data_IF_892516309481
#
_entry.id   IF_892516309481
#
_cell.length_a   1.000
_cell.length_b   1.000
_cell.length_c   1.000
_cell.angle_alpha   90.00
_cell.angle_beta   90.00
_cell.angle_gamma   90.00
#
_symmetry.space_group_name_H-M   'P 1'
#
loop_
_entity.id
_entity.type
_entity.pdbx_description
1 polymer ?
#
# COMPACT_ATOMS: atom_id res chain seq x y z
N UNK A 1 -7.11 -34.62 19.14
CA UNK A 1 -6.51 -34.36 18.22
C UNK A 1 -7.37 -33.34 16.73
N UNK A 2 -7.50 -32.30 16.39
CA UNK A 2 -8.46 -31.58 15.50
C UNK A 2 -7.16 -31.33 14.02
N UNK A 3 -8.25 -30.78 13.41
CA UNK A 3 -7.94 -29.93 12.25
C UNK A 3 -7.55 -28.56 12.56
N UNK A 4 -6.76 -27.60 11.66
CA UNK A 4 -6.86 -26.06 11.31
C UNK A 4 -7.25 -25.76 10.37
N UNK A 5 -7.78 -24.48 10.20
CA UNK A 5 -7.80 -24.27 8.41
C UNK A 5 -8.30 -22.65 8.46
N UNK A 6 -7.59 -22.17 7.64
CA UNK A 6 -7.86 -20.75 7.46
C UNK A 6 -8.73 -20.97 6.33
N UNK A 7 -9.99 -20.13 6.69
CA UNK A 7 -11.10 -19.72 5.95
C UNK A 7 -10.74 -18.08 5.37
N UNK A 8 -10.84 -17.23 4.09
CA UNK A 8 -10.53 -16.27 3.51
C UNK A 8 -11.98 -16.35 2.89
N UNK A 9 -12.70 -15.42 3.64
CA UNK A 9 -14.77 -15.20 2.84
C UNK A 9 -14.36 -13.45 2.18
N UNK A 10 -14.78 -13.21 1.29
CA UNK A 10 -14.91 -11.99 0.50
C UNK A 10 -16.23 -12.34 -0.70
N UNK A 11 -17.04 -10.58 -0.89
CA UNK A 11 -17.39 -10.82 -2.13
C UNK A 11 -16.37 -9.98 -3.60
N UNK A 12 -17.12 -10.05 -4.62
CA UNK A 12 -16.52 -9.29 -5.49
C UNK A 12 -16.81 -8.58 -6.08
N UNK A 13 -16.25 -7.17 -6.25
CA UNK A 13 -16.31 -6.00 -6.76
C UNK A 13 -16.79 -5.96 -8.43
N UNK A 14 -17.78 -5.66 -8.38
CA UNK A 14 -18.53 -5.73 -10.23
C UNK A 14 -17.78 -5.10 -11.28
N UNK A 15 -17.23 -4.10 -10.41
CA UNK A 15 -16.18 -2.83 -11.10
C UNK A 15 -14.71 -2.35 -10.64
N UNK A 16 -14.27 -1.14 -10.82
CA UNK A 16 -13.22 -1.23 -10.57
C UNK A 16 -13.55 -0.83 -8.98
N UNK A 17 -12.71 -1.22 -7.96
CA UNK A 17 -13.15 -0.67 -6.88
C UNK A 17 -12.23 0.65 -6.53
N UNK A 18 -11.25 0.72 -7.29
CA UNK A 18 -10.62 1.88 -7.06
C UNK A 18 -10.71 3.06 -7.20
N UNK A 19 -12.07 3.79 -7.31
CA UNK A 19 -12.74 4.63 -7.72
C UNK A 19 -13.38 5.84 -6.88
N UNK A 20 -13.04 5.50 -5.64
CA UNK A 20 -13.72 6.59 -5.05
C UNK A 20 -15.40 6.61 -4.55
N UNK A 21 -15.96 6.01 -4.95
CA UNK A 21 -17.25 6.00 -5.23
C UNK A 21 -18.08 4.31 -5.10
N UNK A 22 -19.21 4.35 -4.50
CA UNK A 22 -19.32 2.52 -4.49
C UNK A 22 -19.48 2.01 -5.48
N UNK A 23 -19.13 0.54 -5.51
CA UNK A 23 -19.55 -0.36 -6.42
C UNK A 23 -20.00 -1.22 -5.86
N UNK A 24 -21.02 -1.93 -6.93
CA UNK A 24 -21.70 -2.83 -7.02
C UNK A 24 -20.50 -3.87 -6.59
N UNK A 25 -21.29 -5.26 -5.67
CA UNK A 25 -20.83 -6.47 -5.44
C UNK A 25 -21.19 -7.66 -5.63
N UNK A 26 -20.98 -8.76 -5.29
CA UNK A 26 -21.46 -10.02 -5.85
C UNK A 26 -22.32 -10.01 -4.40
N UNK A 27 -23.63 -10.69 -5.03
CA UNK A 27 -24.38 -11.38 -4.09
C UNK A 27 -24.44 -12.13 -3.19
N UNK A 28 -23.13 -13.27 -3.35
CA UNK A 28 -22.64 -14.22 -2.30
C UNK A 28 -21.47 -14.15 -1.97
N UNK A 29 -20.74 -14.50 -1.31
CA UNK A 29 -19.37 -14.64 -0.72
C UNK A 29 -18.91 -16.34 -1.14
N UNK A 30 -17.38 -15.53 -1.66
CA UNK A 30 -16.81 -16.28 -1.99
C UNK A 30 -15.43 -17.08 -1.09
N UNK A 31 -14.86 -18.22 -0.91
CA UNK A 31 -14.38 -18.78 -0.11
C UNK A 31 -12.97 -19.31 -0.50
N UNK A 32 -11.86 -18.91 0.15
CA UNK A 32 -10.53 -19.57 -0.24
C UNK A 32 -10.75 -20.38 1.23
N UNK A 33 -9.89 -21.80 1.52
CA UNK A 33 -9.95 -22.41 2.46
C UNK A 33 -8.71 -23.23 2.21
N UNK A 34 -7.89 -23.24 3.22
CA UNK A 34 -6.22 -23.55 3.24
C UNK A 34 -5.88 -24.52 4.57
N UNK A 35 -5.68 -25.78 4.69
CA UNK A 35 -5.26 -26.30 6.32
C UNK A 35 -4.03 -25.53 6.77
N UNK A 36 -3.50 -25.37 8.09
CA UNK A 36 -2.31 -25.14 8.24
C UNK A 36 -1.48 -26.11 8.01
N UNK A 37 -0.43 -25.23 7.45
CA UNK A 37 1.17 -25.56 6.72
C UNK A 37 2.05 -26.13 7.47
N UNK A 38 2.19 -25.72 8.83
CA UNK A 38 3.09 -26.87 10.25
C UNK A 38 2.04 -27.99 10.60
N UNK A 39 1.16 -28.61 9.93
CA UNK A 39 0.51 -29.98 10.85
C UNK A 39 0.07 -29.63 12.39
N UNK A 40 -0.39 -28.49 12.85
CA UNK A 40 -0.64 -27.85 14.17
C UNK A 40 -2.30 -28.37 14.00
N UNK A 41 -2.51 -29.31 14.98
CA UNK A 41 -3.93 -29.77 15.41
C UNK A 41 -4.44 -29.51 16.81
N UNK A 42 -4.06 -28.92 17.65
CA UNK A 42 -4.21 -28.07 19.09
C UNK A 42 -4.12 -26.95 19.06
N UNK A 43 -4.57 -26.17 19.60
CA UNK A 43 -4.35 -24.44 20.30
C UNK A 43 -4.81 -25.04 21.75
N UNK A 44 -3.35 -24.36 21.90
CA UNK A 44 -3.65 -24.31 23.70
C UNK A 44 -4.06 -23.03 24.46
N UNK A 45 -4.72 -22.88 25.53
CA UNK A 45 -5.32 -22.40 26.25
C UNK A 45 -4.56 -21.14 26.79
N UNK A 46 -3.34 -21.56 27.23
CA UNK A 46 -2.74 -20.60 28.58
C UNK A 46 -2.04 -20.14 27.45
N UNK A 47 -1.45 -20.18 26.13
CA UNK A 47 -0.55 -19.34 25.72
C UNK A 47 -0.87 -19.56 23.78
N UNK A 48 -0.63 -18.02 23.45
CA UNK A 48 -0.76 -18.09 21.66
C UNK A 48 0.61 -18.95 21.18
N UNK A 49 -0.15 -19.10 20.00
CA UNK A 49 0.96 -20.17 19.14
C UNK A 49 0.81 -19.38 17.65
N UNK A 50 1.84 -19.45 16.91
CA UNK A 50 1.86 -19.26 15.58
C UNK A 50 1.06 -19.82 14.68
N UNK A 51 0.21 -20.09 13.55
CA UNK A 51 -0.44 -20.55 12.73
C UNK A 51 -0.02 -20.16 11.31
N UNK A 52 0.41 -20.73 10.56
CA UNK A 52 1.08 -20.62 9.06
C UNK A 52 -0.13 -21.60 8.18
N UNK A 53 -0.46 -20.61 7.45
CA UNK A 53 -1.19 -20.83 5.70
C UNK A 53 -0.86 -20.57 4.64
N UNK A 54 -0.65 -21.58 3.53
CA UNK A 54 0.07 -20.94 2.45
C UNK A 54 -1.37 -20.81 1.60
N UNK A 55 -1.76 -19.79 0.60
CA UNK A 55 -2.58 -19.50 -0.15
C UNK A 55 -2.58 -20.06 -1.29
N UNK A 56 -0.76 -20.56 -2.07
CA UNK A 56 -0.57 -21.25 -3.36
C UNK A 56 -1.23 -20.12 -4.17
N UNK A 57 -1.62 -20.77 -5.10
CA UNK A 57 -2.34 -20.00 -6.23
C UNK A 57 -4.00 -19.95 -6.25
N UNK A 58 -4.33 -20.43 -4.61
CA UNK A 58 -5.71 -19.63 -3.97
C UNK A 58 -5.98 -18.07 -3.81
N UNK A 59 -4.84 -17.02 -4.67
CA UNK A 59 -4.41 -15.85 -4.08
C UNK A 59 -6.09 -14.63 -3.74
N UNK A 60 -5.82 -13.95 -3.15
CA UNK A 60 -6.48 -13.13 -2.34
C UNK A 60 -7.01 -12.17 -3.83
N UNK A 61 -8.13 -12.11 -4.55
CA UNK A 61 -8.18 -11.56 -5.97
C UNK A 61 -8.17 -10.00 -5.37
N UNK A 62 -8.01 -9.02 -6.33
CA UNK A 62 -7.28 -6.99 -5.92
C UNK A 62 -8.72 -6.81 -6.10
N UNK A 63 -10.09 -7.20 -6.93
CA UNK A 63 -11.38 -6.80 -6.15
C UNK A 63 -12.03 -7.71 -4.99
N UNK A 64 -11.56 -8.73 -4.35
CA UNK A 64 -12.19 -8.68 -2.79
C UNK A 64 -12.07 -7.62 -2.35
N UNK A 65 -13.66 -7.40 -1.39
CA UNK A 65 -14.05 -6.92 -0.47
C UNK A 65 -15.07 -7.40 0.27
N UNK A 66 -15.64 -6.52 1.31
CA UNK A 66 -15.76 -7.29 2.44
C UNK A 66 -15.64 -8.38 2.96
N UNK A 67 -14.00 -8.36 3.46
CA UNK A 67 -13.13 -9.44 3.41
C UNK A 67 -12.76 -9.48 4.71
N UNK A 68 -13.27 -10.99 5.26
CA UNK A 68 -13.16 -11.47 6.19
C UNK A 68 -12.13 -13.11 6.56
N UNK A 69 -11.16 -12.90 7.49
CA UNK A 69 -10.45 -14.44 7.80
C UNK A 69 -11.12 -14.81 8.80
N UNK A 70 -11.36 -16.16 8.94
CA UNK A 70 -11.68 -16.87 9.60
C UNK A 70 -10.55 -18.69 10.21
N UNK A 71 -10.43 -18.19 11.35
CA UNK A 71 -9.45 -19.28 11.25
C UNK A 71 -10.47 -20.32 12.23
N UNK A 72 -10.80 -21.50 11.74
CA UNK A 72 -11.79 -22.56 11.81
C UNK A 72 -10.72 -24.16 12.40
N UNK A 73 -11.22 -23.99 14.03
CA UNK A 73 -10.90 -25.43 14.92
C UNK A 73 -11.60 -26.44 14.31
N UNK A 74 -11.57 -27.51 14.06
CA UNK A 74 -12.35 -28.77 14.33
C UNK A 74 -11.98 -30.02 14.93
N UNK A 75 -12.43 -30.32 16.08
CA UNK A 75 -11.76 -31.83 16.81
C UNK A 75 -12.02 -31.23 18.31
N UNK A 76 -11.21 -32.08 19.13
CA UNK A 76 -11.60 -32.05 20.72
C UNK A 76 -11.85 -30.59 21.26
N UNK A 77 -12.58 -30.56 21.90
CA UNK A 77 -12.38 -28.63 22.97
C UNK A 77 -12.98 -29.12 24.22
N UNK A 78 -12.30 -29.48 25.04
CA UNK A 78 -11.92 -29.60 26.50
C UNK A 78 -11.16 -29.24 27.37
N UNK A 79 -10.72 -30.21 28.34
CA UNK A 79 -9.75 -30.59 29.33
C UNK A 79 -9.33 -32.00 29.63
N UNK A 80 -8.37 -31.91 29.92
CA UNK A 80 -8.05 -33.43 31.02
C UNK A 80 -8.34 -33.24 32.20
N UNK A 81 -9.46 -33.90 32.71
CA UNK A 81 -9.78 -33.77 34.20
C UNK A 81 -8.87 -35.33 35.10
N UNK A 82 -9.04 -35.56 35.83
CA UNK A 82 -8.42 -36.30 36.94
C UNK A 82 -9.54 -37.56 36.51
N UNK A 83 -10.99 -36.99 35.89
CA UNK A 83 -11.99 -38.78 36.05
C UNK A 83 -11.75 -39.37 34.39
N UNK A 84 -11.43 -38.17 33.38
CA UNK A 84 -11.13 -38.85 31.96
C UNK A 84 -11.20 -36.95 31.46
N UNK A 85 -11.48 -37.09 30.46
CA UNK A 85 -12.02 -35.48 29.39
C UNK A 85 -13.05 -35.44 29.46
N UNK A 86 -13.32 -34.01 29.73
CA UNK A 86 -14.37 -33.15 30.10
C UNK A 86 -14.22 -32.58 28.81
N UNK A 87 -15.20 -32.34 27.48
CA UNK A 87 -15.64 -31.82 26.74
C UNK A 87 -16.31 -32.58 25.38
N UNK A 88 -16.28 -31.64 24.09
CA UNK A 88 -16.94 -31.91 23.19
C UNK A 88 -16.11 -32.67 22.30
N UNK A 89 -15.99 -33.95 21.34
CA UNK A 89 -14.98 -34.95 20.95
C UNK A 89 -15.02 -34.36 19.35
N UNK A 90 -15.84 -33.88 19.03
CA UNK A 90 -16.25 -33.26 17.48
C UNK A 90 -17.02 -31.87 17.67
N UNK A 91 -16.63 -30.85 18.16
CA UNK A 91 -16.20 -29.64 18.46
C UNK A 91 -15.65 -28.67 17.58
N UNK A 92 -16.64 -27.45 16.76
CA UNK A 92 -15.98 -26.18 16.04
C UNK A 92 -16.01 -25.28 16.73
N UNK A 93 -14.93 -24.60 16.72
CA UNK A 93 -14.63 -23.17 17.34
C UNK A 93 -14.37 -22.13 15.80
N UNK A 94 -14.50 -21.30 15.35
CA UNK A 94 -13.97 -20.56 14.84
C UNK A 94 -13.97 -18.99 15.35
N UNK A 95 -12.68 -18.61 15.12
CA UNK A 95 -12.58 -17.01 15.38
C UNK A 95 -11.92 -16.34 13.96
N UNK A 96 -12.91 -14.94 13.87
CA UNK A 96 -12.52 -14.29 12.89
C UNK A 96 -11.97 -12.80 13.44
N UNK A 97 -11.39 -12.46 11.81
CA UNK A 97 -11.11 -10.95 11.69
C UNK A 97 -11.53 -10.17 10.55
N UNK A 98 -12.17 -9.11 10.59
CA UNK A 98 -12.18 -8.30 9.28
C UNK A 98 -10.81 -7.45 9.00
N UNK A 99 -10.40 -7.65 7.97
CA UNK A 99 -9.18 -7.07 7.54
C UNK A 99 -9.94 -6.30 6.00
N UNK A 100 -8.60 -5.10 5.90
CA UNK A 100 -8.89 -4.45 4.66
C UNK A 100 -8.90 -4.83 3.39
N UNK A 101 -9.84 -4.26 2.29
CA UNK A 101 -9.55 -4.36 1.01
C UNK A 101 -8.38 -4.65 0.60
N UNK A 102 -7.86 -5.30 -0.34
CA UNK A 102 -6.68 -5.14 -1.37
C UNK A 102 -6.89 -3.41 -1.51
N UNK A 103 -5.55 -2.87 -0.50
CA UNK A 103 -5.03 -1.41 -0.68
C UNK A 103 -3.97 -1.20 -1.48
N UNK A 104 -4.18 -0.09 -2.71
CA UNK A 104 -3.31 0.37 -3.71
C UNK A 104 -2.15 1.16 -2.57
N UNK A 105 -0.56 1.16 -2.71
CA UNK A 105 -0.25 1.82 -2.81
C UNK A 105 0.93 1.82 -3.52
N UNK A 106 0.64 3.03 -3.98
CA UNK A 106 1.59 4.01 -4.97
C UNK A 106 2.52 4.90 -5.13
N UNK A 107 3.71 4.43 -5.53
CA UNK A 107 4.77 5.51 -5.62
C UNK A 107 5.25 6.04 -7.07
N UNK A 108 5.22 7.25 -6.91
CA UNK A 108 5.42 8.11 -8.18
C UNK A 108 6.21 8.93 -8.14
N UNK A 109 6.43 9.14 -9.35
CA UNK A 109 7.74 9.84 -9.59
C UNK A 109 7.25 10.97 -10.39
N UNK A 110 6.50 12.17 -9.65
CA UNK A 110 6.05 13.60 -10.26
C UNK A 110 7.36 14.55 -10.68
N UNK A 111 8.52 14.35 -10.85
CA UNK A 111 9.88 15.10 -10.64
C UNK A 111 10.30 15.11 -12.44
N UNK A 112 8.95 14.87 -13.35
CA UNK A 112 9.17 15.17 -14.67
C UNK A 112 8.43 16.54 -14.95
N UNK A 113 7.95 17.20 -13.97
CA UNK A 113 6.91 18.66 -14.16
C UNK A 113 7.92 19.18 -12.73
N UNK A 114 7.89 20.80 -12.74
CA UNK A 114 8.34 21.64 -11.76
C UNK A 114 7.50 22.84 -11.24
N UNK A 115 7.22 23.23 -10.56
CA UNK A 115 6.65 24.59 -10.59
C UNK A 115 7.47 25.63 -10.15
N UNK A 116 7.75 26.68 -11.40
CA UNK A 116 8.37 27.66 -10.97
C UNK A 116 7.07 28.97 -11.42
N UNK A 117 7.89 29.94 -10.42
CA UNK A 117 6.39 31.20 -10.72
C UNK A 117 4.56 30.72 -10.68
N UNK A 118 4.51 30.06 -10.11
CA UNK A 118 3.21 29.46 -9.66
C UNK A 118 2.79 28.86 -10.88
N UNK A 119 3.33 28.15 -12.24
CA UNK A 119 3.77 28.07 -13.00
C UNK A 119 3.75 26.34 -13.07
N UNK A 120 3.33 25.32 -13.75
CA UNK A 120 3.48 23.49 -13.26
C UNK A 120 4.36 23.82 -15.23
N UNK A 121 5.27 23.31 -15.16
CA UNK A 121 6.38 23.43 -16.52
C UNK A 121 6.93 21.92 -16.38
N UNK A 122 6.72 21.32 -17.67
CA UNK A 122 8.02 20.39 -18.04
C UNK A 122 9.46 20.46 -17.03
N UNK A 123 9.52 19.56 -16.52
CA UNK A 123 11.28 20.20 -15.76
C UNK A 123 12.21 19.68 -17.02
N UNK A 124 13.58 20.57 -16.61
CA UNK A 124 14.53 20.74 -17.88
C UNK A 124 14.06 21.44 -19.07
N UNK A 125 13.10 21.76 -18.98
CA UNK A 125 12.35 23.05 -20.41
C UNK A 125 13.44 23.79 -20.73
N UNK A 126 12.94 24.43 -21.61
CA UNK A 126 14.04 26.19 -22.27
C UNK A 126 12.87 27.07 -20.83
N UNK A 127 11.89 26.21 -21.58
CA UNK A 127 10.23 27.46 -20.72
C UNK A 127 11.05 27.81 -19.45
N UNK A 128 10.80 26.31 -18.48
CA UNK A 128 11.35 26.19 -17.38
C UNK A 128 12.47 26.93 -16.65
N UNK A 129 13.32 26.62 -17.66
CA UNK A 129 14.94 27.08 -17.15
C UNK A 129 15.04 29.19 -17.39
N UNK A 130 14.40 29.24 -18.21
CA UNK A 130 14.45 31.07 -19.02
C UNK A 130 13.30 31.63 -18.46
N UNK A 131 12.21 31.26 -17.60
CA UNK A 131 11.47 31.79 -16.27
C UNK A 131 12.39 32.21 -15.45
N UNK A 132 13.20 31.25 -14.88
CA UNK A 132 14.35 31.70 -13.86
C UNK A 132 15.30 32.72 -14.09
N UNK A 133 15.75 32.43 -15.83
CA UNK A 133 17.20 32.98 -16.07
C UNK A 133 16.98 34.19 -16.44
N UNK A 134 16.61 34.93 -15.93
CA UNK A 134 15.85 36.53 -16.32
C UNK A 134 17.13 37.81 -16.28
N UNK A 135 17.55 38.40 -16.83
CA UNK A 135 18.15 39.66 -16.64
C UNK A 135 19.72 39.51 -16.36
N UNK A 136 20.37 38.39 -17.02
CA UNK A 136 21.84 37.84 -16.80
C UNK A 136 21.56 36.87 -15.67
N UNK A 137 20.50 36.70 -14.71
CA UNK A 137 20.64 35.36 -13.62
C UNK A 137 20.34 33.91 -14.33
N UNK A 138 21.35 33.24 -13.77
CA UNK A 138 21.62 32.13 -13.62
C UNK A 138 20.91 31.42 -12.43
N UNK A 139 19.59 31.41 -12.01
CA UNK A 139 18.96 31.04 -10.87
C UNK A 139 18.34 29.83 -11.01
N UNK A 140 18.33 28.89 -12.86
CA UNK A 140 18.25 28.04 -12.72
C UNK A 140 19.50 26.67 -12.37
N UNK A 141 20.99 27.25 -11.95
CA UNK A 141 21.61 26.82 -11.87
C UNK A 141 22.03 26.34 -10.37
N UNK A 142 21.38 26.96 -9.47
CA UNK A 142 20.76 27.02 -7.93
C UNK A 142 19.55 26.82 -7.38
N UNK A 143 18.23 26.28 -8.40
CA UNK A 143 17.21 25.88 -8.07
C UNK A 143 17.15 24.42 -9.33
N UNK A 144 16.75 23.52 -8.27
CA UNK A 144 16.46 22.12 -8.92
C UNK A 144 15.30 22.15 -9.83
N UNK A 145 15.51 22.41 -11.11
CA UNK A 145 14.29 22.36 -12.37
C UNK A 145 14.35 21.15 -13.15
N UNK A 146 15.46 20.50 -12.74
CA UNK A 146 15.82 18.93 -14.19
C UNK A 146 15.05 17.84 -13.43
N UNK A 147 14.38 16.68 -14.46
CA UNK A 147 13.90 15.84 -14.47
C UNK A 147 15.17 14.61 -13.63
N UNK A 148 14.39 13.70 -12.96
CA UNK A 148 15.01 12.75 -12.19
C UNK A 148 15.08 11.10 -12.54
N UNK A 149 15.67 10.55 -12.25
CA UNK A 149 15.14 9.01 -11.86
C UNK A 149 15.34 8.36 -10.84
N UNK A 150 14.27 7.54 -10.24
CA UNK A 150 14.54 7.42 -8.66
C UNK A 150 15.13 5.45 -8.77
N UNK A 151 16.30 5.50 -8.00
CA UNK A 151 16.84 4.20 -8.20
C UNK A 151 17.02 3.74 -7.05
N UNK A 152 16.91 2.31 -6.94
CA UNK A 152 16.81 1.41 -6.11
C UNK A 152 16.05 1.80 -4.52
N UNK A 153 14.48 2.01 -5.10
CA UNK A 153 13.91 2.61 -3.94
C UNK A 153 13.58 0.97 -3.51
N UNK A 154 13.67 1.05 -2.11
CA UNK A 154 12.87 -0.05 -1.02
C UNK A 154 12.13 0.60 -0.09
N UNK A 155 10.87 -0.15 0.09
CA UNK A 155 9.91 -0.13 0.43
C UNK A 155 9.90 -1.31 1.97
N UNK A 156 9.40 -0.72 3.18
CA UNK A 156 9.34 -1.72 4.46
C UNK A 156 7.84 -1.24 5.04
N UNK A 157 7.09 -2.15 5.37
CA UNK A 157 6.05 -1.73 5.63
C UNK A 157 6.41 -2.23 7.39
N UNK A 158 5.99 -1.55 8.31
CA UNK A 158 6.05 -2.36 9.83
C UNK A 158 4.94 -2.08 10.54
N UNK A 159 4.45 -2.79 11.38
CA UNK A 159 3.46 -1.69 12.72
C UNK A 159 4.00 -0.65 13.37
N UNK A 160 3.01 0.23 13.48
CA UNK A 160 3.55 1.64 14.42
C UNK A 160 4.24 1.47 15.52
N UNK A 161 4.50 1.08 16.43
CA UNK A 161 4.70 0.14 17.41
C UNK A 161 6.25 0.00 17.43
N UNK A 162 6.36 -0.71 16.21
CA UNK A 162 7.43 -1.39 15.67
C UNK A 162 8.16 -0.94 14.70
N UNK A 163 8.82 0.01 14.98
CA UNK A 163 9.48 0.79 13.49
C UNK A 163 10.56 -0.26 12.83
N UNK A 164 10.52 -0.04 11.50
CA UNK A 164 11.68 -1.00 11.11
C UNK A 164 12.02 0.02 9.54
N UNK A 165 13.11 0.57 8.99
CA UNK A 165 13.45 1.42 8.11
C UNK A 165 13.96 0.63 6.86
N UNK A 166 13.37 1.09 5.86
CA UNK A 166 14.06 0.46 4.48
C UNK A 166 15.40 0.53 4.26
N UNK A 167 15.73 0.01 3.48
CA UNK A 167 17.36 0.24 3.30
C UNK A 167 17.40 -1.38 1.98
N UNK A 168 18.67 -1.18 1.38
CA UNK A 168 19.30 -2.03 0.44
C UNK A 168 19.30 -3.86 0.94
N UNK A 169 19.33 -4.21 2.42
CA UNK A 169 19.26 -4.91 3.19
C UNK A 169 18.11 -5.39 3.95
N UNK A 170 17.13 -4.32 3.95
CA UNK A 170 15.61 -4.57 5.05
C UNK A 170 14.55 -4.21 4.31
N UNK A 171 13.75 -4.64 3.32
CA UNK A 171 12.35 -4.26 2.32
C UNK A 171 11.85 -5.37 2.19
N UNK A 172 10.34 -5.00 2.03
CA UNK A 172 9.41 -5.92 1.49
C UNK A 172 8.96 -5.42 0.07
N UNK A 173 9.70 -4.65 -0.59
CA UNK A 173 9.15 -4.37 -1.83
C UNK A 173 10.54 -2.98 -1.94
N UNK A 174 10.65 -3.56 -3.28
CA UNK A 174 11.94 -2.41 -4.42
C UNK A 174 11.29 -2.13 -5.82
N UNK A 175 11.61 -1.16 -6.26
CA UNK A 175 11.86 -0.32 -7.03
C UNK A 175 13.41 0.03 -7.77
N UNK A 176 13.68 -1.13 -8.72
CA UNK A 176 14.95 -0.68 -9.26
C UNK A 176 14.93 0.74 -10.03
N UNK A 177 14.50 1.17 -10.87
CA UNK A 177 14.29 2.49 -11.70
C UNK A 177 13.12 2.45 -11.69
N UNK A 178 12.55 4.00 -11.24
CA UNK A 178 11.68 4.13 -12.01
C UNK A 178 11.68 5.71 -12.44
N UNK A 179 10.94 5.90 -13.62
CA UNK A 179 11.58 6.99 -14.89
C UNK A 179 10.63 8.37 -14.10
N UNK A 180 11.26 9.73 -14.16
CA UNK A 180 10.30 10.73 -14.25
C UNK A 180 9.19 10.67 -15.22
N UNK A 181 7.75 11.16 -14.35
CA UNK A 181 6.59 10.61 -15.00
C UNK A 181 5.82 9.81 -15.27
N UNK A 182 6.58 8.95 -14.36
CA UNK A 182 6.37 7.33 -13.81
C UNK A 182 5.49 6.89 -12.89
N UNK A 183 4.80 5.83 -12.16
CA UNK A 183 4.17 5.47 -11.28
C UNK A 183 4.37 3.84 -11.10
N UNK A 184 4.52 2.97 -9.91
CA UNK A 184 4.85 1.88 -9.32
C UNK A 184 3.62 1.83 -8.48
N UNK A 185 3.08 0.21 -8.28
CA UNK A 185 1.99 0.10 -7.58
C UNK A 185 2.17 -1.29 -7.21
N UNK A 186 2.27 -1.26 -5.49
CA UNK A 186 1.79 -2.70 -5.39
C UNK A 186 0.51 -2.34 -4.30
N UNK A 187 -0.12 -3.45 -3.93
CA UNK A 187 -1.20 -3.94 -2.70
C UNK A 187 -1.19 -4.36 -1.50
N UNK A 188 -1.78 -4.02 -0.28
CA UNK A 188 -1.46 -4.68 1.49
C UNK A 188 -2.79 -4.98 1.61
N UNK A 189 -2.26 -5.66 2.71
CA UNK A 189 -3.65 -6.25 3.37
C UNK A 189 -3.35 -6.17 4.91
N UNK A 190 -4.17 -4.97 5.80
CA UNK A 190 -4.11 -4.17 6.64
C UNK A 190 -5.12 -4.51 7.81
N UNK A 191 -4.84 -4.74 8.96
CA UNK A 191 -6.35 -4.10 10.00
C UNK A 191 -6.81 -3.28 9.89
N UNK A 192 -7.74 -2.65 9.63
CA UNK A 192 -8.19 -1.45 8.94
C UNK A 192 -8.66 -0.83 10.53
N UNK A 193 -9.00 -1.21 11.52
CA UNK A 193 -9.20 -0.49 12.58
C UNK A 193 -7.99 -0.75 13.65
N UNK A 194 -7.21 -1.66 13.55
CA UNK A 194 -6.19 -1.86 14.24
C UNK A 194 -5.14 -0.67 14.19
N UNK A 195 -3.74 -1.22 14.43
CA UNK A 195 -2.40 -0.74 14.98
C UNK A 195 -2.05 -0.31 13.34
N UNK A 196 -2.39 1.18 12.77
CA UNK A 196 -1.83 1.76 11.83
C UNK A 196 -0.28 0.64 11.07
N UNK A 197 -0.14 0.82 9.63
CA UNK A 197 0.93 0.43 9.02
C UNK A 197 1.67 1.82 9.24
N UNK A 198 3.24 1.61 9.17
CA UNK A 198 4.28 2.49 8.77
C UNK A 198 4.79 1.86 7.74
N UNK A 199 4.93 2.67 6.34
CA UNK A 199 5.43 2.69 5.30
C UNK A 199 6.59 3.74 5.07
N UNK A 200 7.88 2.96 5.48
CA UNK A 200 9.04 3.61 5.39
C UNK A 200 9.63 3.32 3.58
N UNK A 201 10.31 4.20 3.18
CA UNK A 201 11.13 4.30 2.12
C UNK A 201 12.48 4.92 2.03
N UNK A 202 13.49 4.41 1.53
CA UNK A 202 14.81 4.51 1.12
C UNK A 202 14.86 4.54 -0.69
N UNK A 203 15.54 6.30 -0.71
CA UNK A 203 15.47 6.07 -2.55
C UNK A 203 16.87 7.21 -3.41
N UNK A 204 17.43 6.17 -3.98
CA UNK A 204 18.36 7.40 -4.59
C UNK A 204 17.97 8.35 -6.03
N UNK A 205 17.94 8.91 -5.79
CA UNK A 205 17.75 9.81 -7.01
C UNK A 205 18.92 10.35 -7.40
N UNK A 206 18.47 9.96 -8.94
CA UNK A 206 20.15 9.98 -10.12
C UNK A 206 19.67 11.55 -11.35
N UNK A 207 20.59 12.09 -11.52
CA UNK A 207 20.42 13.19 -12.77
C UNK A 207 19.99 12.19 -13.76
N UNK A 208 18.89 12.74 -14.92
CA UNK A 208 19.06 12.47 -16.12
C UNK A 208 19.00 13.02 -16.59
N UNK A 209 19.16 14.77 -16.77
CA UNK A 209 20.20 15.60 -17.89
C UNK A 209 21.72 16.00 -16.90
N UNK A 210 22.40 16.23 -18.52
CA UNK A 210 24.17 16.49 -18.17
C UNK A 210 24.20 18.35 -17.91
N UNK A 211 22.73 18.73 -18.04
CA UNK A 211 23.13 19.91 -17.48
C UNK A 211 22.68 20.34 -16.09
N UNK A 212 21.95 19.22 -15.20
CA UNK A 212 21.89 19.08 -14.15
C UNK A 212 23.20 19.05 -13.45
N UNK A 213 22.79 20.13 -12.62
CA UNK A 213 24.29 20.50 -11.53
C UNK A 213 24.03 20.01 -9.97
N UNK A 214 22.51 19.33 -9.70
CA UNK A 214 22.21 18.88 -8.48
C UNK A 214 22.92 18.03 -8.19
N UNK A 215 23.52 17.41 -6.86
CA UNK A 215 23.95 16.68 -6.35
C UNK A 215 22.47 15.82 -5.15
N UNK A 216 22.15 14.59 -5.65
CA UNK A 216 21.31 14.04 -4.39
C UNK A 216 21.76 13.11 -4.00
N UNK A 217 21.25 13.39 -2.02
CA UNK A 217 21.54 12.47 -1.48
C UNK A 217 20.49 11.12 -1.49
N UNK A 218 20.69 10.37 -0.82
CA UNK A 218 19.81 8.85 0.06
C UNK A 218 18.65 9.87 0.24
N UNK A 219 17.51 9.60 -0.03
CA UNK A 219 15.81 10.25 0.46
C UNK A 219 15.63 8.91 1.07
N UNK A 220 14.96 9.82 2.49
CA UNK A 220 13.49 8.92 2.87
C UNK A 220 12.44 9.40 3.15
N UNK A 221 11.77 8.64 2.98
CA UNK A 221 10.11 8.86 3.87
C UNK A 221 9.41 8.05 4.76
N UNK A 222 8.57 8.60 5.11
CA UNK A 222 8.11 7.68 6.27
C UNK A 222 6.36 8.56 6.23
N UNK A 223 5.14 7.16 6.05
CA UNK A 223 3.97 7.86 6.03
C UNK A 223 3.39 6.65 6.77
N UNK A 224 2.54 7.01 8.01
CA UNK A 224 1.42 5.99 8.42
C UNK A 224 0.37 6.21 7.53
N UNK A 225 -0.51 4.86 7.42
CA UNK A 225 -1.30 4.19 6.49
C UNK A 225 -2.39 3.41 7.22
N UNK A 226 -3.96 3.68 6.92
CA UNK A 226 -4.78 2.42 7.46
C UNK A 226 -4.87 1.70 6.18
N UNK A 227 -5.64 0.35 5.50
CA UNK A 227 -6.13 -0.07 4.79
C UNK A 227 -7.37 0.27 4.24
N UNK A 228 -7.99 0.10 2.48
CA UNK A 228 -9.16 0.40 2.17
C UNK A 228 -9.90 -0.33 3.38
N UNK A 229 -11.23 0.56 3.23
CA UNK A 229 -12.79 -0.11 3.58
C UNK A 229 -13.76 -0.08 2.43
N UNK A 230 -14.28 -1.47 2.30
CA UNK A 230 -15.45 -1.14 1.26
C UNK A 230 -16.49 -1.91 1.71
N UNK A 231 -16.69 -1.57 2.95
CA UNK A 231 -17.83 -3.02 3.83
C UNK A 231 -19.04 -2.34 4.21
N UNK A 232 -19.79 -3.08 4.33
CA UNK A 232 -21.60 -2.52 5.01
C UNK A 232 -21.28 -3.06 6.30
N UNK A 233 -21.29 -2.01 7.32
CA UNK A 233 -21.48 -2.12 8.67
C UNK A 233 -22.89 -2.17 9.15
N UNK A 234 -23.03 -2.40 10.55
CA UNK A 234 -24.56 -2.13 11.10
C UNK A 234 -23.99 -1.53 12.49
N UNK A 235 -24.02 -0.31 12.57
CA UNK A 235 -24.02 0.52 13.51
C UNK A 235 -25.16 1.72 13.97
N UNK A 236 -25.80 1.24 15.37
CA UNK A 236 -26.76 1.63 15.92
C UNK A 236 -27.95 1.52 15.30
N UNK A 237 -27.86 -0.14 14.81
CA UNK A 237 -28.82 -0.88 13.97
C UNK A 237 -29.30 0.53 12.52
N UNK A 238 -28.34 0.82 12.32
CA UNK A 238 -28.15 1.73 10.77
C UNK A 238 -26.86 0.99 9.82
N UNK A 239 -27.76 -0.05 9.08
CA UNK A 239 -26.42 -0.16 7.58
C UNK A 239 -26.39 0.81 7.28
N UNK A 240 -25.04 1.22 7.67
CA UNK A 240 -23.79 1.96 6.79
C UNK A 240 -23.23 1.23 5.85
N UNK A 241 -22.94 2.02 4.88
CA UNK A 241 -21.40 1.64 3.61
C UNK A 241 -20.71 2.57 4.00
N UNK A 242 -19.26 1.67 4.36
CA UNK A 242 -18.14 2.54 4.22
C UNK A 242 -17.37 2.37 2.83
N UNK A 243 -17.13 3.72 2.27
CA UNK A 243 -16.43 3.89 1.32
C UNK A 243 -15.11 4.79 1.36
N UNK A 244 -13.67 4.20 0.91
CA UNK A 244 -12.21 4.71 0.79
C UNK A 244 -12.75 5.50 -0.38
N UNK A 245 -12.69 6.68 0.04
CA UNK A 245 -12.26 8.06 -0.86
C UNK A 245 -10.92 7.99 -1.86
N UNK A 246 -10.76 8.36 -3.17
CA UNK A 246 -9.98 8.57 -3.69
C UNK A 246 -8.96 9.50 -4.47
N UNK A 247 -8.43 10.18 -4.16
CA UNK A 247 -7.71 11.39 -5.13
C UNK A 247 -7.25 10.92 -6.44
N UNK A 248 -7.57 11.52 -7.20
CA UNK A 248 -7.22 12.24 -8.74
C UNK A 248 -5.49 12.49 -8.49
N UNK A 249 -4.84 11.80 -9.17
CA UNK A 249 -3.24 12.45 -9.17
C UNK A 249 -2.53 11.63 -10.74
N UNK A 250 -2.80 13.24 -11.57
CA UNK A 250 -2.71 13.29 -12.91
C UNK A 250 -3.33 11.88 -13.69
N UNK A 251 -4.71 11.66 -13.04
CA UNK A 251 -4.79 10.31 -14.20
C UNK A 251 -5.15 9.10 -13.56
N UNK A 252 -4.58 8.77 -12.42
CA UNK A 252 -4.41 7.67 -11.25
C UNK A 252 -5.49 8.14 -10.23
N UNK A 253 -6.15 6.58 -9.65
CA UNK A 253 -6.86 6.95 -8.51
C UNK A 253 -5.79 6.34 -7.30
N UNK A 254 -5.81 7.34 -6.61
CA UNK A 254 -4.97 7.14 -5.13
C UNK A 254 -5.58 6.97 -4.05
N UNK A 255 -5.41 6.15 -3.50
CA UNK A 255 -5.46 5.73 -2.24
C UNK A 255 -4.64 6.42 -1.52
N UNK A 256 -3.27 6.08 -1.22
CA UNK A 256 -2.24 6.42 -0.27
C UNK A 256 -0.75 6.09 -1.38
N UNK A 257 0.13 7.13 -1.23
CA UNK A 257 1.51 6.88 -1.86
C UNK A 257 2.18 7.62 -1.88
N UNK A 258 3.51 7.35 -2.25
CA UNK A 258 4.56 8.28 -1.91
C UNK A 258 5.06 8.87 -3.46
N UNK A 259 4.73 10.26 -3.43
CA UNK A 259 5.19 11.29 -4.62
C UNK A 259 6.38 12.08 -4.52
N UNK A 260 7.34 11.43 -5.18
CA UNK A 260 8.40 12.77 -5.12
C UNK A 260 8.15 13.62 -6.24
N UNK A 261 8.62 15.10 -5.98
CA UNK A 261 8.44 16.07 -6.94
C UNK A 261 9.83 17.03 -6.26
N UNK A 262 9.72 17.86 -7.60
CA UNK A 262 10.94 18.83 -7.72
C UNK A 262 10.84 19.55 -6.21
N UNK A 263 11.91 20.40 -6.13
CA UNK A 263 11.62 21.65 -5.59
C UNK A 263 10.76 22.46 -6.49
N UNK A 264 9.73 23.50 -5.70
CA UNK A 264 9.20 24.85 -6.03
C UNK A 264 9.92 25.79 -5.79
N UNK A 265 9.61 26.69 -6.95
CA UNK A 265 10.79 28.05 -6.36
C UNK A 265 9.31 29.27 -7.38
N UNK A 266 9.48 30.10 -6.57
CA UNK A 266 10.21 30.86 -5.46
C UNK A 266 9.55 29.39 -4.39
N UNK A 267 10.02 29.38 -2.99
CA UNK A 267 9.85 28.29 -2.19
C UNK A 267 8.48 28.49 -1.65
N UNK A 268 7.65 29.74 -2.01
CA UNK A 268 6.46 30.18 -1.53
C UNK A 268 5.27 29.79 -2.65
N UNK A 269 5.76 29.74 -4.12
CA UNK A 269 4.90 28.67 -4.73
C UNK A 269 3.72 28.23 -4.44
N UNK A 270 2.80 28.34 -5.09
CA UNK A 270 1.55 27.38 -4.58
C UNK A 270 0.92 26.49 -5.68
N UNK A 271 1.91 25.98 -6.52
CA UNK A 271 1.37 24.97 -7.38
C UNK A 271 1.02 23.85 -6.85
N UNK A 272 0.43 22.54 -7.44
CA UNK A 272 0.38 21.34 -7.18
C UNK A 272 0.60 20.62 -8.16
N UNK A 273 1.62 19.97 -8.49
CA UNK A 273 2.45 19.24 -9.03
C UNK A 273 1.00 17.94 -9.32
N UNK A 274 0.44 17.46 -8.46
CA UNK A 274 -0.82 16.55 -8.35
C UNK A 274 -1.88 16.61 -9.04
N UNK A 275 -2.12 18.20 -9.65
CA UNK A 275 -2.90 18.39 -10.43
C UNK A 275 -2.50 18.89 -11.90
N UNK A 276 -0.95 18.90 -11.92
CA UNK A 276 -0.43 19.00 -13.69
C UNK A 276 -1.46 18.22 -15.08
N UNK A 277 -1.59 18.86 -15.78
CA UNK A 277 -2.17 18.08 -17.16
C UNK A 277 -1.88 17.24 -17.35
N UNK A 278 -0.15 17.10 -17.54
CA UNK A 278 0.76 16.30 -17.54
C UNK A 278 0.47 14.87 -17.13
N UNK A 279 -0.24 14.09 -17.67
CA UNK A 279 -0.62 12.80 -17.11
C UNK A 279 0.93 11.77 -16.94
N UNK A 280 0.70 10.81 -15.77
CA UNK A 280 1.66 9.82 -15.92
C UNK A 280 1.75 8.45 -16.85
N UNK A 281 2.86 8.71 -17.76
CA UNK A 281 2.91 7.87 -18.48
C UNK A 281 2.60 6.14 -18.77
N UNK A 282 2.73 5.53 -17.96
CA UNK A 282 2.26 4.22 -17.17
C UNK A 282 3.07 3.60 -15.92
N UNK A 283 2.20 2.67 -15.73
CA UNK A 283 3.06 1.86 -13.98
C UNK A 283 4.44 1.23 -14.42
N UNK A 284 5.49 1.18 -13.59
CA UNK A 284 6.69 0.37 -13.72
C UNK A 284 5.95 -1.08 -12.64
N UNK A 285 6.82 -2.27 -12.75
CA UNK A 285 6.94 -3.05 -12.04
C UNK A 285 7.55 -3.09 -10.69
N UNK A 286 6.90 -3.55 -9.59
CA UNK A 286 7.50 -3.70 -8.13
C UNK A 286 7.92 -4.95 -7.92
N UNK A 287 9.40 -5.25 -7.45
CA UNK A 287 9.34 -6.47 -6.95
C UNK A 287 9.17 -6.98 -5.42
N UNK A 288 8.21 -7.48 -5.49
CA UNK A 288 8.58 -8.42 -3.99
C UNK A 288 9.44 -8.98 -3.15
N UNK A 289 9.96 -8.80 -1.80
CA UNK A 289 10.55 -10.06 -1.65
C UNK A 289 10.48 -11.13 -1.23
N UNK A 290 10.51 -11.98 -1.70
CA UNK A 290 9.63 -13.69 -1.36
C UNK A 290 9.83 -13.39 0.32
#
# INVERSE_FOLDING_TARGET
MGTVELVVKYKTALADPFQGVPVPVSADFSYIVVPEANGISSIPSDSPIELAFNLGEQKIPLNATDLTVQVVYHGQMGFQTATGFAGETNGVAVGLKDISEPTPIDFMNSMDVVCVNDQILPAGSAEAIDTLDVNDRSIAEYVDVYPHVLENSYLKHAPQNLISYASATNYDASIAVLAAGHYARHFILTEPFGTPVLLNNQVRIARLDSRDPYTHRIKTFTMSLQGMINQVAYKDGVKTRYISGMKDTRGIKLWTGINWVNMKYPANSTCNEASSSIPFIGSETMSLQP
#
